data_IF_609876175771
#
_entry.id   IF_609876175771
#
_cell.length_a   1.000
_cell.length_b   1.000
_cell.length_c   1.000
_cell.angle_alpha   90.00
_cell.angle_beta   90.00
_cell.angle_gamma   90.00
#
_symmetry.space_group_name_H-M   'P 1'
#
loop_
_entity.id
_entity.type
_entity.pdbx_description
1 polymer ?
#
# COMPACT_ATOMS: atom_id res chain seq x y z
N UNK A 1 -13.16 9.15 -1.95
CA UNK A 1 -11.97 8.91 -2.47
C UNK A 1 -11.82 8.29 -3.81
N UNK A 2 -11.21 8.64 -4.69
CA UNK A 2 -11.45 7.68 -6.10
C UNK A 2 -10.23 6.80 -5.59
N UNK A 3 -10.36 5.37 -5.22
CA UNK A 3 -9.28 4.84 -5.90
C UNK A 3 -8.60 4.44 -7.10
N UNK A 4 -7.66 5.26 -7.41
CA UNK A 4 -7.02 4.89 -8.54
C UNK A 4 -7.26 3.24 -8.55
N UNK A 5 -8.28 2.38 -9.86
CA UNK A 5 -8.01 1.26 -9.92
C UNK A 5 -6.46 0.57 -10.45
N UNK A 6 -5.86 1.10 -9.72
CA UNK A 6 -3.95 0.52 -10.18
C UNK A 6 -3.57 1.21 -8.38
N UNK A 7 -2.81 -0.17 -7.86
CA UNK A 7 -2.09 -0.11 -6.58
C UNK A 7 -1.21 1.13 -6.97
N UNK A 8 -0.50 2.07 -5.84
CA UNK A 8 0.22 3.23 -6.04
C UNK A 8 1.58 2.30 -5.70
N UNK A 9 2.78 2.64 -6.89
CA UNK A 9 4.07 2.61 -6.30
C UNK A 9 4.64 2.90 -4.67
N UNK A 10 5.45 2.78 -4.34
CA UNK A 10 6.48 3.04 -2.98
C UNK A 10 6.40 4.19 -3.03
N UNK A 11 7.28 4.80 -4.24
CA UNK A 11 7.70 5.84 -4.90
C UNK A 11 6.42 6.71 -4.25
N UNK A 12 5.19 6.53 -5.26
CA UNK A 12 4.02 7.56 -4.64
C UNK A 12 3.82 7.72 -3.43
N UNK A 13 3.75 6.71 -2.98
CA UNK A 13 3.29 6.34 -1.35
C UNK A 13 4.24 7.58 -0.64
N UNK A 14 5.73 7.52 -1.19
CA UNK A 14 6.54 8.43 -0.58
C UNK A 14 5.84 9.54 -0.72
N UNK A 15 5.75 9.96 -2.26
CA UNK A 15 5.35 11.49 -1.96
C UNK A 15 3.99 11.96 -1.61
N UNK A 16 2.78 10.94 -1.52
CA UNK A 16 1.87 11.29 -0.93
C UNK A 16 1.80 11.62 0.92
N UNK A 17 2.69 10.41 1.45
CA UNK A 17 2.53 10.59 2.46
C UNK A 17 3.50 11.24 3.49
N UNK A 18 4.32 11.96 2.31
CA UNK A 18 5.94 12.84 2.79
C UNK A 18 7.12 11.72 3.88
N UNK A 19 7.16 10.64 3.57
CA UNK A 19 7.86 9.84 4.38
C UNK A 19 9.13 9.27 3.35
N UNK A 20 10.33 9.00 4.31
CA UNK A 20 11.22 8.55 3.41
C UNK A 20 10.88 7.00 2.76
N UNK A 21 11.85 6.81 1.53
CA UNK A 21 12.25 5.28 0.96
C UNK A 21 12.31 3.99 1.95
N UNK A 22 13.03 4.26 2.95
CA UNK A 22 12.88 3.01 3.98
C UNK A 22 11.36 2.80 5.03
N UNK A 23 11.02 4.10 5.29
CA UNK A 23 9.68 4.13 5.66
C UNK A 23 8.45 3.30 4.81
N UNK A 24 8.54 4.08 3.96
CA UNK A 24 7.32 3.08 2.84
C UNK A 24 7.82 1.80 2.72
N UNK A 25 8.80 0.99 2.69
CA UNK A 25 9.28 -0.51 2.48
C UNK A 25 9.09 -1.00 3.91
N UNK A 26 9.35 -0.27 4.73
CA UNK A 26 8.83 -0.54 6.41
C UNK A 26 7.16 -1.36 6.54
N UNK A 27 7.04 0.08 6.10
CA UNK A 27 5.20 0.25 5.92
C UNK A 27 4.61 -1.37 5.40
N UNK A 28 5.18 -1.26 3.88
CA UNK A 28 4.61 -2.29 3.11
C UNK A 28 4.49 -3.90 3.45
N UNK A 29 5.83 -3.83 4.15
CA UNK A 29 6.38 -4.99 4.95
C UNK A 29 5.62 -5.18 5.91
N UNK A 30 5.34 -4.34 7.11
CA UNK A 30 4.17 -4.55 7.46
C UNK A 30 3.17 -4.92 7.68
N UNK A 31 2.46 -4.54 6.73
CA UNK A 31 0.76 -5.06 6.12
C UNK A 31 0.96 -5.65 5.93
N UNK A 32 2.29 -6.60 4.77
CA UNK A 32 2.60 -8.03 4.41
C UNK A 32 2.01 -8.81 5.53
N UNK A 33 3.42 -9.04 6.64
CA UNK A 33 3.46 -9.82 7.73
C UNK A 33 1.81 -9.83 8.17
N UNK A 34 0.92 -8.52 8.33
CA UNK A 34 -0.10 -8.68 9.26
C UNK A 34 -1.32 -9.02 8.27
N UNK A 35 -0.88 -10.10 7.18
CA UNK A 35 -1.84 -10.55 6.51
C UNK A 35 -2.77 -9.29 5.44
N UNK A 36 -2.74 -8.19 6.24
CA UNK A 36 -3.59 -7.13 5.44
C UNK A 36 -3.49 -6.93 3.90
N UNK A 37 -2.37 -6.97 3.21
CA UNK A 37 -1.90 -6.56 2.00
C UNK A 37 -1.14 -8.16 1.16
N UNK A 38 -1.16 -8.69 0.04
CA UNK A 38 -0.07 -9.04 -0.42
C UNK A 38 0.20 -8.51 -1.46
N UNK A 39 1.63 -8.80 -1.87
CA UNK A 39 2.53 -8.50 -3.27
C UNK A 39 3.30 -9.15 -3.94
N UNK A 40 4.04 -9.19 -5.04
CA UNK A 40 4.68 -9.70 -5.76
C UNK A 40 6.15 -9.36 -5.85
N UNK A 41 7.28 -9.95 -4.78
CA UNK A 41 8.34 -9.55 -4.97
C UNK A 41 9.18 -8.96 -6.19
N UNK A 42 9.85 -8.13 -6.86
CA UNK A 42 10.19 -7.58 -7.85
C UNK A 42 9.26 -6.93 -9.04
N UNK A 43 7.98 -7.28 -8.85
CA UNK A 43 6.92 -6.66 -9.78
C UNK A 43 6.25 -5.44 -9.32
N UNK A 44 6.82 -4.61 -9.85
CA UNK A 44 5.75 -3.41 -9.58
C UNK A 44 4.47 -3.25 -9.80
N UNK A 45 3.64 -2.49 -8.95
CA UNK A 45 2.28 -2.17 -8.46
C UNK A 45 1.37 -3.70 -8.08
N UNK A 46 2.52 -4.41 -7.51
CA UNK A 46 1.56 -5.76 -7.29
C UNK A 46 0.52 -5.69 -6.08
N UNK A 47 0.91 -4.26 -5.15
CA UNK A 47 -0.01 -4.81 -4.06
C UNK A 47 -1.11 -4.72 -4.27
N UNK A 48 -1.96 -5.74 -3.46
CA UNK A 48 -3.70 -5.95 -3.14
C UNK A 48 -4.02 -6.21 -1.39
N UNK A 49 -5.15 -5.95 -1.55
CA UNK A 49 -5.86 -5.64 -0.33
C UNK A 49 -6.32 -6.78 0.15
N UNK A 50 -6.13 -7.61 0.94
CA UNK A 50 -6.69 -8.64 1.30
C UNK A 50 -7.58 -8.90 2.37
N UNK A 51 -8.23 -7.63 2.89
CA UNK A 51 -9.24 -7.32 3.60
C UNK A 51 -11.03 -6.43 2.98
N UNK A 52 -12.02 -6.65 3.16
CA UNK A 52 -12.74 -6.55 2.89
C UNK A 52 -12.86 -4.69 3.47
N UNK A 53 -13.64 -3.76 2.20
CA UNK A 53 -13.73 -2.35 2.25
C UNK A 53 -14.21 -1.88 3.51
N UNK A 54 -15.37 -3.22 4.60
CA UNK A 54 -15.82 -2.40 5.40
C UNK A 54 -14.24 -1.94 6.46
N UNK A 55 -13.51 -2.55 6.74
CA UNK A 55 -12.36 -2.94 7.42
C UNK A 55 -11.22 -1.29 6.93
N UNK A 56 -11.31 -0.76 5.75
CA UNK A 56 -10.51 0.66 5.53
C UNK A 56 -10.91 1.44 5.79
N UNK A 57 -9.86 2.10 6.53
CA UNK A 57 -10.60 3.68 6.53
C UNK A 57 -10.75 4.38 5.06
N UNK A 58 -11.84 5.53 5.51
CA UNK A 58 -11.98 6.43 4.49
C UNK A 58 -10.90 6.99 4.09
N UNK A 59 -10.09 7.76 2.87
CA UNK A 59 -9.68 9.15 2.98
C UNK A 59 -10.07 10.27 2.52
N UNK A 60 -9.94 11.23 3.81
CA UNK A 60 -10.32 12.47 3.49
C UNK A 60 -9.87 13.50 2.64
#
# INVERSE_FOLDING_TARGET
>A
GKIHRRPPSEAKMQQYFCVSPPSVHQMVSTLERRGLIERTPGQARSIRLLIPREELPDLE
#
